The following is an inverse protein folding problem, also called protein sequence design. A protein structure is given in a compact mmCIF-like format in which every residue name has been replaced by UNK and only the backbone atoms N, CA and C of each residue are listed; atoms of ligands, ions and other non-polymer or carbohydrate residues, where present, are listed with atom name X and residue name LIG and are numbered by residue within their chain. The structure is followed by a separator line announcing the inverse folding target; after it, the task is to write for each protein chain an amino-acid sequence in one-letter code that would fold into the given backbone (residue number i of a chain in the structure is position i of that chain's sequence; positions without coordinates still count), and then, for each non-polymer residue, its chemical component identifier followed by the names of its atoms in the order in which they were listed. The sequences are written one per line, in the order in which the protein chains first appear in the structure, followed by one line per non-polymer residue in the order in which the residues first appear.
data_IF_972609841437
#
_entry.id   IF_972609841437
#
_cell.length_a   1.000
_cell.length_b   1.000
_cell.length_c   1.000
_cell.angle_alpha   90.00
_cell.angle_beta   90.00
_cell.angle_gamma   90.00
#
_symmetry.space_group_name_H-M   'P 1'
#
loop_
_entity.id
_entity.type
_entity.pdbx_description
1 polymer ?
#
# COMPACT_ATOMS: atom_id res chain seq x y z
N UNK A 1 -58.22 -29.55 -53.72
CA UNK A 1 -56.65 -30.16 -54.55
C UNK A 1 -55.87 -28.89 -55.00
N UNK A 2 -55.03 -28.81 -54.38
CA UNK A 2 -53.74 -28.99 -54.99
C UNK A 2 -53.04 -28.29 -56.06
N UNK A 3 -52.03 -27.62 -56.04
CA UNK A 3 -50.84 -27.24 -55.19
C UNK A 3 -49.99 -25.83 -55.46
N UNK A 4 -49.54 -25.10 -54.74
CA UNK A 4 -48.09 -24.15 -54.74
C UNK A 4 -48.25 -23.47 -55.82
N UNK A 5 -47.28 -22.67 -55.61
CA UNK A 5 -46.18 -21.47 -55.29
C UNK A 5 -46.01 -20.32 -55.69
N UNK A 6 -44.93 -19.59 -54.94
CA UNK A 6 -44.27 -18.76 -55.27
C UNK A 6 -45.12 -17.03 -55.02
N UNK A 7 -44.03 -15.92 -54.03
CA UNK A 7 -42.74 -15.78 -53.54
C UNK A 7 -43.35 -15.05 -53.01
N UNK A 8 -42.14 -15.03 -51.62
CA UNK A 8 -42.50 -13.41 -50.05
C UNK A 8 -41.83 -11.86 -50.74
N UNK A 9 -42.36 -10.90 -49.84
CA UNK A 9 -41.87 -9.96 -50.14
C UNK A 9 -40.63 -10.27 -49.14
N UNK A 10 -39.60 -9.09 -49.33
CA UNK A 10 -38.43 -8.96 -48.92
C UNK A 10 -37.41 -7.59 -48.48
N UNK A 11 -37.15 -7.32 -47.44
CA UNK A 11 -36.45 -6.04 -46.56
C UNK A 11 -37.16 -4.89 -46.83
N UNK A 12 -37.92 -4.85 -45.81
CA UNK A 12 -38.23 -3.57 -44.51
C UNK A 12 -36.58 -3.67 -44.04
N UNK A 13 -35.95 -2.33 -44.02
CA UNK A 13 -34.80 -1.71 -42.75
C UNK A 13 -34.87 -0.18 -42.57
N UNK A 14 -35.41 0.04 -41.23
CA UNK A 14 -35.29 0.81 -40.27
C UNK A 14 -33.76 1.80 -40.32
N UNK A 15 -34.13 2.63 -40.94
CA UNK A 15 -33.23 3.73 -40.33
C UNK A 15 -33.15 4.17 -38.74
N UNK A 16 -32.02 3.50 -38.43
CA UNK A 16 -31.62 3.62 -37.10
C UNK A 16 -30.69 5.15 -36.59
N UNK A 17 -31.08 5.91 -36.09
CA UNK A 17 -29.98 6.96 -35.39
C UNK A 17 -28.96 6.50 -35.41
N UNK A 18 -27.71 7.03 -35.68
CA UNK A 18 -26.28 6.63 -35.02
C UNK A 18 -26.33 7.00 -34.00
N UNK A 19 -26.58 6.53 -32.86
CA UNK A 19 -26.02 6.86 -31.71
C UNK A 19 -24.65 6.74 -31.93
N UNK A 20 -23.82 8.08 -31.73
CA UNK A 20 -22.10 8.07 -31.67
C UNK A 20 -21.53 8.08 -30.40
N UNK A 21 -21.41 6.72 -30.33
CA UNK A 21 -20.73 5.97 -29.29
C UNK A 21 -19.68 6.99 -28.84
N UNK A 22 -19.50 7.82 -27.83
CA UNK A 22 -18.18 8.45 -27.52
C UNK A 22 -17.69 7.66 -26.18
N UNK A 23 -17.97 6.28 -26.71
CA UNK A 23 -16.84 5.30 -25.98
C UNK A 23 -15.18 5.65 -26.29
N UNK A 24 -15.15 6.89 -25.18
CA UNK A 24 -13.16 7.06 -25.26
C UNK A 24 -12.88 5.88 -24.79
N UNK A 25 -12.03 5.58 -25.16
CA UNK A 25 -10.87 4.59 -25.06
C UNK A 25 -10.15 4.27 -23.84
N UNK A 26 -10.57 4.02 -22.52
CA UNK A 26 -9.82 3.49 -21.23
C UNK A 26 -8.63 2.69 -21.82
N UNK A 27 -7.74 3.27 -22.52
CA UNK A 27 -6.64 2.46 -22.73
C UNK A 27 -5.87 2.47 -21.81
N UNK A 28 -5.88 1.05 -21.17
CA UNK A 28 -5.57 0.28 -20.26
C UNK A 28 -4.23 0.48 -19.97
N UNK A 29 -3.67 1.80 -18.85
CA UNK A 29 -2.11 2.05 -18.90
C UNK A 29 -1.97 0.90 -17.74
N UNK A 30 -0.90 -0.16 -18.19
CA UNK A 30 -0.65 -1.15 -17.65
C UNK A 30 0.29 -0.47 -16.41
N UNK A 31 -0.12 -0.81 -15.16
CA UNK A 31 0.73 -0.16 -14.23
C UNK A 31 1.98 -1.53 -13.67
N UNK A 32 3.09 -0.81 -14.87
CA UNK A 32 4.53 -0.84 -14.48
C UNK A 32 4.95 -1.25 -13.24
N UNK A 33 4.86 -2.21 -12.01
CA UNK A 33 5.94 -1.43 -11.31
C UNK A 33 6.94 -0.66 -10.89
N UNK A 34 6.59 0.18 -10.63
CA UNK A 34 6.94 1.42 -10.32
C UNK A 34 9.25 0.73 -9.76
N UNK A 35 10.15 1.64 -9.83
CA UNK A 35 11.64 0.69 -9.35
C UNK A 35 11.88 1.68 -8.40
N UNK A 36 12.38 1.09 -7.20
CA UNK A 36 12.77 1.95 -6.23
C UNK A 36 14.56 2.29 -6.43
N UNK A 37 15.12 3.12 -5.95
CA UNK A 37 16.32 3.75 -5.51
C UNK A 37 16.97 3.82 -4.36
N UNK A 38 18.17 3.30 -3.99
CA UNK A 38 18.50 3.19 -2.33
C UNK A 38 18.86 4.70 -2.11
N UNK A 39 18.50 5.17 -0.86
CA UNK A 39 18.84 6.85 -0.27
C UNK A 39 20.31 6.75 0.06
N UNK A 40 20.11 5.52 1.05
CA UNK A 40 21.34 4.72 2.23
C UNK A 40 22.74 5.57 1.55
N UNK A 41 23.45 5.75 2.35
CA UNK A 41 24.85 5.16 1.49
C UNK A 41 25.49 3.76 1.28
N UNK A 42 24.51 2.74 2.21
CA UNK A 42 24.33 1.81 1.95
C UNK A 42 23.69 0.57 2.74
N UNK A 43 22.77 -0.19 2.38
CA UNK A 43 21.46 -0.41 3.12
C UNK A 43 21.69 -2.00 3.08
N UNK A 44 21.47 -2.53 4.23
CA UNK A 44 21.30 -3.98 4.64
C UNK A 44 20.24 -4.80 3.93
N UNK A 45 20.71 -5.36 3.48
CA UNK A 45 20.01 -6.76 2.62
C UNK A 45 19.61 -8.03 4.01
N UNK A 46 18.16 -8.10 4.64
CA UNK A 46 18.53 -8.72 5.97
C UNK A 46 17.48 -10.30 5.11
N UNK A 47 17.93 -11.54 5.85
CA UNK A 47 17.20 -12.49 5.97
C UNK A 47 15.88 -12.86 6.34
N UNK A 48 15.40 -11.73 7.12
CA UNK A 48 13.52 -11.48 7.98
C UNK A 48 13.55 -10.31 8.26
N UNK A 49 12.20 -9.48 8.27
CA UNK A 49 11.86 -8.28 7.81
C UNK A 49 12.03 -7.61 9.44
N UNK A 50 13.33 -7.53 10.07
CA UNK A 50 13.30 -6.80 11.49
C UNK A 50 14.64 -6.73 11.46
N UNK A 51 15.19 -5.70 12.29
CA UNK A 51 16.20 -5.38 12.56
C UNK A 51 17.33 -6.31 13.13
N UNK A 52 16.84 -6.76 13.85
CA UNK A 52 17.76 -8.01 14.86
C UNK A 52 18.29 -9.14 13.11
N UNK A 53 17.74 -9.31 12.43
CA UNK A 53 18.21 -10.17 11.79
C UNK A 53 19.29 -10.39 10.73
N UNK A 54 19.69 -11.45 10.69
CA UNK A 54 20.94 -11.65 10.03
C UNK A 54 21.22 -11.04 8.24
N UNK A 55 22.46 -9.86 8.59
CA UNK A 55 22.61 -9.21 7.34
C UNK A 55 23.28 -10.36 6.26
N UNK A 56 22.45 -10.36 5.01
CA UNK A 56 23.06 -11.46 4.14
C UNK A 56 23.88 -10.55 3.37
N UNK A 57 23.43 -9.31 2.99
CA UNK A 57 24.21 -8.05 2.02
C UNK A 57 24.05 -6.99 2.50
N UNK A 58 24.49 -5.81 1.42
CA UNK A 58 24.26 -4.82 1.71
C UNK A 58 24.02 -3.83 -0.25
N UNK A 59 23.29 -3.13 -0.20
CA UNK A 59 22.69 -2.77 -1.52
C UNK A 59 24.08 -0.84 -1.28
N UNK A 60 24.25 -0.95 -2.14
CA UNK A 60 24.91 0.48 -2.28
C UNK A 60 23.66 1.63 -2.74
N UNK A 61 24.36 2.65 -2.35
CA UNK A 61 23.81 4.25 -2.88
C UNK A 61 22.92 4.54 -4.47
N UNK A 62 22.15 4.66 -4.83
CA UNK A 62 21.40 4.52 -5.82
C UNK A 62 21.24 3.30 -6.41
N UNK A 63 21.69 2.12 -6.01
CA UNK A 63 20.89 0.70 -6.32
C UNK A 63 19.30 0.67 -7.01
N UNK A 64 19.34 0.86 -8.04
CA UNK A 64 18.05 0.60 -8.93
C UNK A 64 17.61 -0.85 -8.33
N UNK A 65 16.02 -1.12 -7.87
CA UNK A 65 14.97 -2.31 -7.76
C UNK A 65 13.94 -2.49 -8.39
N UNK A 66 13.55 -2.86 -9.33
CA UNK A 66 12.81 -3.09 -9.47
C UNK A 66 11.67 -4.41 -9.73
N UNK A 67 12.58 -5.55 -9.29
CA UNK A 67 12.04 -6.59 -8.96
C UNK A 67 11.61 -6.88 -7.67
N UNK A 68 10.44 -7.09 -6.82
CA UNK A 68 10.40 -6.88 -5.65
C UNK A 68 8.52 -7.60 -5.60
N UNK A 69 8.57 -8.31 -4.49
CA UNK A 69 7.35 -9.19 -4.07
C UNK A 69 6.38 -8.36 -3.10
N UNK A 70 6.47 -8.21 -2.13
CA UNK A 70 5.47 -7.39 -0.75
C UNK A 70 6.71 -7.07 0.11
N UNK A 71 5.65 -5.64 0.23
CA UNK A 71 5.80 -5.10 2.42
C UNK A 71 5.54 -5.89 3.55
N UNK A 72 6.33 -6.07 4.68
CA UNK A 72 5.73 -6.68 5.44
C UNK A 72 7.19 -5.87 6.67
N UNK A 73 6.56 -5.47 7.33
CA UNK A 73 7.04 -4.86 8.74
C UNK A 73 8.11 -3.36 8.61
N UNK A 74 7.69 -2.68 7.41
CA UNK A 74 8.44 -1.50 6.61
C UNK A 74 9.74 -2.34 6.59
N UNK A 75 9.80 -3.69 5.57
CA UNK A 75 10.62 -4.02 5.03
C UNK A 75 10.02 -4.26 3.40
N UNK A 76 10.55 -4.02 2.43
CA UNK A 76 10.41 -4.85 0.94
C UNK A 76 11.02 -6.13 0.68
N UNK A 77 10.67 -7.51 0.27
CA UNK A 77 11.10 -8.06 -0.03
C UNK A 77 11.25 -8.03 -1.70
N UNK A 78 13.11 -8.42 -1.64
CA UNK A 78 13.45 -8.88 -3.19
C UNK A 78 14.21 -9.82 -3.21
N UNK A 79 14.70 -10.50 -4.15
CA UNK A 79 15.24 -11.67 -4.71
C UNK A 79 16.38 -12.13 -3.81
N UNK A 80 17.45 -11.13 -3.03
CA UNK A 80 18.39 -11.71 -2.08
C UNK A 80 18.18 -11.33 -0.59
N UNK A 81 16.66 -10.82 -0.53
CA UNK A 81 16.29 -10.91 1.09
C UNK A 81 15.55 -9.75 1.25
N UNK A 82 15.21 -9.38 2.55
CA UNK A 82 14.45 -7.69 3.13
C UNK A 82 15.31 -6.43 2.70
N UNK A 83 14.99 -5.78 2.57
CA UNK A 83 15.50 -4.28 2.74
C UNK A 83 14.53 -2.73 3.31
N UNK A 84 15.17 -2.28 4.85
CA UNK A 84 14.60 -1.51 5.17
C UNK A 84 13.38 -0.50 3.95
N UNK A 85 12.71 -0.01 4.03
CA UNK A 85 11.79 0.75 3.15
C UNK A 85 11.78 1.98 2.55
N UNK A 86 12.07 2.51 4.34
CA UNK A 86 12.45 3.49 4.39
C UNK A 86 13.81 4.55 3.58
N UNK A 87 14.59 4.08 3.75
CA UNK A 87 15.64 4.06 2.77
C UNK A 87 15.33 4.16 1.11
N UNK A 88 13.95 3.66 0.72
CA UNK A 88 13.96 3.41 -0.67
C UNK A 88 12.90 4.88 -1.35
N UNK A 89 13.48 5.30 -2.06
CA UNK A 89 12.63 6.42 -2.88
C UNK A 89 11.81 5.87 -4.65
N UNK A 90 11.17 6.57 -4.81
CA UNK A 90 10.14 5.91 -6.26
C UNK A 90 11.41 7.00 -6.87
N UNK A 91 11.59 8.15 -6.42
CA UNK A 91 12.66 9.06 -7.34
C UNK A 91 14.44 8.60 -7.41
N UNK A 92 14.92 8.68 -8.68
CA UNK A 92 16.25 8.82 -8.21
C UNK A 92 16.79 10.11 -7.68
N UNK A 93 17.95 9.31 -6.81
CA UNK A 93 18.76 10.54 -6.02
C UNK A 93 19.13 11.45 -7.38
N UNK A 94 18.66 13.21 -7.12
CA UNK A 94 19.96 14.28 -7.80
C UNK A 94 21.64 13.74 -7.71
N UNK A 95 21.75 13.90 -9.06
CA UNK A 95 23.53 13.76 -9.08
C UNK A 95 24.17 14.79 -8.26
N UNK A 96 25.10 14.42 -7.14
CA UNK A 96 25.29 15.23 -6.00
C UNK A 96 26.47 15.68 -7.08
N UNK A 97 26.52 17.09 -7.28
CA UNK A 97 27.85 17.94 -7.44
C UNK A 97 29.12 17.45 -6.90
N UNK A 98 30.04 17.60 -6.99
CA UNK A 98 31.31 16.99 -6.67
C UNK A 98 31.48 18.07 -5.09
N UNK A 99 31.44 17.77 -3.85
CA UNK A 99 31.91 17.92 -2.65
C UNK A 99 33.59 17.58 -2.09
N UNK A 100 33.67 18.43 -2.34
CA UNK A 100 35.15 18.18 -1.55
C UNK A 100 35.19 17.44 -0.57
N UNK A 101 36.14 16.42 0.14
CA UNK A 101 36.02 15.97 0.65
C UNK A 101 37.19 16.75 1.73
N UNK A 102 36.23 16.44 3.52
CA UNK A 102 36.46 17.00 4.74
C UNK A 102 37.56 15.20 5.46
N UNK A 103 38.13 15.70 6.08
CA UNK A 103 39.06 14.43 6.02
C UNK A 103 38.07 13.37 7.43
N UNK A 104 38.69 12.14 7.62
CA UNK A 104 39.04 11.82 8.30
C UNK A 104 39.05 11.66 10.07
N UNK A 105 38.38 11.98 10.47
CA UNK A 105 38.42 12.75 12.15
C UNK A 105 38.47 11.07 12.82
N UNK A 106 39.27 10.99 14.16
CA UNK A 106 40.22 9.72 14.82
C UNK A 106 38.79 9.95 16.38
N UNK A 107 38.67 8.52 16.17
CA UNK A 107 37.87 8.28 17.12
C UNK A 107 38.89 8.31 18.57
N UNK A 108 38.13 9.08 18.95
CA UNK A 108 38.80 9.14 20.85
C UNK A 108 38.34 8.89 21.94
N UNK A 109 38.89 7.15 22.34
CA UNK A 109 38.49 6.61 23.14
C UNK A 109 38.59 7.13 25.01
N UNK A 110 37.63 7.73 25.79
CA UNK A 110 38.06 8.14 27.28
C UNK A 110 36.70 6.81 27.82
N UNK A 111 37.61 6.80 29.36
CA UNK A 111 37.46 5.79 29.97
C UNK A 111 36.02 6.43 30.94
N UNK A 112 35.62 5.27 31.89
CA UNK A 112 34.37 5.07 32.66
C UNK A 112 35.01 5.88 34.32
N UNK A 113 34.41 6.46 34.82
CA UNK A 113 34.41 6.84 36.40
C UNK A 113 33.53 8.01 36.42
N UNK A 114 32.99 8.61 37.41
CA UNK A 114 32.35 7.68 38.52
C UNK A 114 30.98 8.11 39.36
N UNK A 115 30.09 7.63 40.09
CA UNK A 115 28.78 7.87 40.36
C UNK A 115 29.08 8.56 42.13
N UNK A 116 28.47 9.85 42.25
CA UNK A 116 27.76 9.94 43.45
C UNK A 116 26.12 9.05 43.75
N UNK A 117 25.63 8.99 44.88
CA UNK A 117 24.83 8.86 45.33
C UNK A 117 24.01 10.22 45.36
N UNK A 118 22.38 9.81 45.20
CA UNK A 118 21.23 10.78 45.80
C UNK A 118 20.23 10.50 46.64
N UNK A 119 19.84 10.57 47.58
CA UNK A 119 19.43 9.86 48.93
C UNK A 119 18.07 9.67 48.38
N UNK A 120 17.12 8.55 48.73
CA UNK A 120 15.73 8.69 48.45
C UNK A 120 15.28 8.82 49.52
N UNK A 121 13.66 9.90 49.16
CA UNK A 121 12.68 10.15 50.26
C UNK A 121 11.64 8.48 50.07
N UNK A 122 11.64 8.07 51.52
CA UNK A 122 10.80 7.18 51.43
C UNK A 122 9.38 7.51 51.35
N UNK A 123 8.16 7.82 50.41
CA UNK A 123 7.00 7.60 50.74
C UNK A 123 5.90 6.20 50.93
N UNK A 124 5.04 6.48 51.79
CA UNK A 124 4.22 5.05 51.92
C UNK A 124 3.66 4.24 51.21
N UNK A 125 3.65 3.18 51.20
CA UNK A 125 3.18 2.22 49.87
C UNK A 125 1.49 2.43 50.29
N UNK A 126 0.66 2.89 49.19
CA UNK A 126 -0.75 2.53 49.20
C UNK A 126 -0.48 0.86 48.82
N UNK A 127 -1.34 -0.01 48.60
CA UNK A 127 -1.25 -0.83 48.21
C UNK A 127 -2.24 -0.94 46.60
N UNK A 128 -1.48 -1.26 45.61
CA UNK A 128 -2.24 -0.91 44.39
C UNK A 128 -2.83 -2.28 44.38
N UNK A 129 -4.21 -2.35 44.36
CA UNK A 129 -4.83 -3.37 43.64
C UNK A 129 -4.64 -3.02 41.99
N UNK A 130 -3.85 -4.32 41.63
CA UNK A 130 -3.64 -4.26 40.26
C UNK A 130 -5.70 -5.04 39.87
N UNK A 131 -6.27 -4.09 39.82
CA UNK A 131 -7.52 -4.79 38.91
C UNK A 131 -7.20 -4.43 37.60
N UNK A 132 -6.83 -5.89 37.23
CA UNK A 132 -6.96 -5.64 35.70
C UNK A 132 -8.04 -5.03 34.75
N UNK A 133 -7.97 -4.19 34.71
CA UNK A 133 -9.00 -3.93 33.56
C UNK A 133 -8.85 -4.71 32.56
N UNK A 134 -10.03 -5.35 31.70
CA UNK A 134 -10.08 -6.08 30.58
C UNK A 134 -9.72 -5.20 29.40
N UNK A 135 -8.70 -5.85 28.96
CA UNK A 135 -7.61 -5.53 27.96
C UNK A 135 -9.20 -5.30 26.98
N UNK A 136 -9.19 -3.35 26.56
CA UNK A 136 -10.17 -3.38 25.71
C UNK A 136 -10.29 -4.11 24.43
N UNK A 137 -11.31 -4.44 24.10
CA UNK A 137 -11.18 -5.07 22.58
C UNK A 137 -10.84 -4.13 21.66
N UNK A 138 -9.47 -4.20 21.51
CA UNK A 138 -8.97 -3.15 20.34
C UNK A 138 -10.01 -3.38 19.08
N UNK A 139 -11.20 -2.72 18.54
CA UNK A 139 -12.25 -2.80 17.26
C UNK A 139 -10.89 -2.91 16.36
N UNK A 140 -11.04 -3.93 15.42
CA UNK A 140 -10.50 -3.96 14.43
C UNK A 140 -11.34 -3.13 13.56
N UNK A 141 -10.95 -1.75 13.25
CA UNK A 141 -12.30 -1.35 12.23
C UNK A 141 -12.51 -1.70 10.71
N UNK A 142 -10.76 -2.68 10.15
CA UNK A 142 -11.13 -3.08 8.83
C UNK A 142 -11.94 -4.62 8.65
N UNK A 143 -11.92 -5.09 9.89
CA UNK A 143 -12.96 -6.55 9.88
C UNK A 143 -14.74 -5.59 10.26
N UNK A 144 -15.09 -4.86 11.19
CA UNK A 144 -16.01 -4.28 10.93
C UNK A 144 -16.43 -3.47 9.51
N UNK A 145 -15.31 -2.95 8.90
CA UNK A 145 -15.71 -2.29 7.71
C UNK A 145 -16.11 -3.38 6.14
N UNK A 146 -15.32 -4.61 6.56
CA UNK A 146 -15.57 -5.88 5.88
C UNK A 146 -16.93 -6.20 5.79
N UNK A 147 -17.53 -6.32 7.22
CA UNK A 147 -18.64 -6.77 7.33
C UNK A 147 -19.81 -5.89 6.80
N UNK A 148 -19.59 -4.74 7.13
CA UNK A 148 -20.55 -3.61 6.23
C UNK A 148 -20.36 -3.38 4.31
N UNK A 149 -18.82 -3.81 3.90
CA UNK A 149 -19.40 -3.86 2.98
C UNK A 149 -20.00 -5.10 2.04
N UNK A 150 -19.82 -6.51 2.97
CA UNK A 150 -20.40 -7.42 2.55
C UNK A 150 -22.23 -7.60 3.27
N UNK A 151 -22.45 -6.45 3.94
CA UNK A 151 -23.95 -5.93 3.97
C UNK A 151 -24.59 -4.66 3.22
N UNK A 152 -23.70 -4.34 2.33
CA UNK A 152 -23.44 -3.61 0.86
C UNK A 152 -23.80 -2.02 1.55
N UNK A 153 -23.48 -1.56 2.78
CA UNK A 153 -23.77 -0.52 3.66
C UNK A 153 -22.20 -0.17 3.00
N UNK A 154 -21.85 0.57 2.29
CA UNK A 154 -20.35 1.02 1.80
C UNK A 154 -20.32 2.36 2.51
N UNK A 155 -21.34 2.90 2.79
CA UNK A 155 -20.89 4.39 3.80
C UNK A 155 -20.16 4.15 5.05
N UNK A 156 -21.07 3.23 5.68
CA UNK A 156 -20.43 2.65 6.49
C UNK A 156 -18.76 1.76 6.64
N UNK A 157 -18.61 0.73 5.53
CA UNK A 157 -17.62 0.37 5.16
C UNK A 157 -16.32 1.61 4.67
N UNK A 158 -16.67 2.48 3.99
CA UNK A 158 -15.93 3.67 4.10
C UNK A 158 -15.55 4.31 4.89
N UNK A 159 -16.14 4.60 5.82
CA UNK A 159 -15.70 4.95 6.70
C UNK A 159 -15.00 4.73 7.71
N UNK A 160 -15.05 3.41 8.16
CA UNK A 160 -14.22 2.90 8.90
C UNK A 160 -13.09 2.04 8.53
N UNK A 161 -13.23 1.84 6.91
CA UNK A 161 -11.82 1.60 6.45
C UNK A 161 -10.43 2.90 6.00
N UNK A 162 -11.54 4.11 5.98
CA UNK A 162 -10.59 5.48 5.77
C UNK A 162 -10.30 5.66 7.53
N UNK A 163 -10.69 5.17 8.77
CA UNK A 163 -10.04 5.49 9.92
C UNK A 163 -9.42 4.00 10.23
N UNK A 164 -8.67 2.89 9.36
CA UNK A 164 -8.12 1.85 9.44
C UNK A 164 -6.83 2.69 8.38
N UNK A 165 -7.16 3.35 7.48
CA UNK A 165 -6.14 3.46 6.75
C UNK A 165 -5.31 4.81 7.47
N UNK A 166 -6.26 5.57 8.54
CA UNK A 166 -5.61 7.05 8.97
C UNK A 166 -4.92 6.07 10.03
N UNK A 167 -5.10 4.71 10.93
CA UNK A 167 -4.45 4.08 12.26
C UNK A 167 -3.14 3.56 11.74
N UNK A 168 -3.11 2.92 10.25
CA UNK A 168 -2.24 2.81 9.51
C UNK A 168 -2.11 2.56 8.04
N UNK A 169 -1.46 3.58 7.39
CA UNK A 169 -1.78 3.49 6.09
C UNK A 169 -1.18 2.45 5.15
N UNK A 170 0.05 1.50 5.77
CA UNK A 170 0.41 0.31 5.55
C UNK A 170 -0.76 -1.02 5.65
N UNK A 171 -1.65 -0.32 5.76
CA UNK A 171 -3.13 -1.82 5.98
C UNK A 171 -3.44 -1.73 4.54
N UNK A 172 -2.83 -2.68 3.34
CA UNK A 172 -3.79 -2.48 2.35
C UNK A 172 -4.95 -3.24 1.75
N UNK A 173 -5.12 -4.10 3.04
CA UNK A 173 -6.48 -4.22 3.30
C UNK A 173 -7.89 -3.01 3.73
N UNK A 174 -7.32 -2.12 4.30
CA UNK A 174 -8.58 -1.18 4.10
C UNK A 174 -8.36 0.01 3.25
N UNK A 175 -7.09 -0.17 2.44
CA UNK A 175 -7.68 0.37 1.08
C UNK A 175 -8.19 -0.22 -0.08
N UNK A 176 -8.44 -1.86 0.00
CA UNK A 176 -8.85 -2.94 -0.52
C UNK A 176 -10.37 -2.40 -0.20
N UNK A 177 -10.78 -2.08 0.90
CA UNK A 177 -12.49 -2.13 1.15
C UNK A 177 -12.68 -0.62 1.17
N UNK A 178 -12.13 0.19 1.41
CA UNK A 178 -12.61 2.06 0.66
C UNK A 178 -12.82 2.20 -0.47
N UNK A 179 -11.79 1.40 -1.43
CA UNK A 179 -11.55 1.69 -3.05
C UNK A 179 -13.03 1.16 -3.42
N UNK A 180 -13.00 -0.28 -2.99
CA UNK A 180 -14.35 -1.24 -3.20
C UNK A 180 -15.99 -0.45 -2.92
N UNK A 181 -15.75 0.22 -1.93
CA UNK A 181 -16.83 1.00 -1.14
C UNK A 181 -17.26 1.96 -2.27
N UNK A 182 -16.10 3.06 -2.24
CA UNK A 182 -15.88 3.86 -3.35
C UNK A 182 -16.48 3.66 -4.61
N UNK A 183 -16.35 2.52 -5.09
CA UNK A 183 -16.38 2.12 -6.87
C UNK A 183 -18.27 1.38 -7.08
N UNK A 184 -18.51 0.91 -5.29
CA UNK A 184 -20.34 -0.03 -5.20
C UNK A 184 -21.10 1.27 -4.98
N UNK A 185 -20.64 2.54 -4.45
CA UNK A 185 -21.42 3.48 -4.36
C UNK A 185 -21.54 4.34 -5.60
N UNK A 186 -21.19 4.10 -6.69
CA UNK A 186 -20.76 4.96 -7.75
C UNK A 186 -19.88 5.73 -8.16
N UNK A 187 -19.05 6.03 -7.69
CA UNK A 187 -17.60 7.20 -6.70
C UNK A 187 -16.76 6.26 -7.72
N UNK A 188 -16.90 5.70 -9.00
CA UNK A 188 -16.45 4.59 -9.79
C UNK A 188 -14.75 5.16 -10.29
N UNK A 189 -14.47 6.77 -10.30
CA UNK A 189 -13.27 7.53 -10.75
C UNK A 189 -12.60 7.93 -9.55
N UNK A 190 -13.53 8.08 -8.24
CA UNK A 190 -12.43 8.28 -7.39
C UNK A 190 -11.76 6.68 -6.38
N UNK A 191 -12.26 5.84 -6.33
CA UNK A 191 -11.64 4.31 -6.01
C UNK A 191 -10.71 4.34 -7.04
N UNK A 192 -10.82 4.37 -8.71
CA UNK A 192 -9.50 4.27 -9.17
C UNK A 192 -8.48 5.07 -8.96
N UNK A 193 -8.31 6.25 -8.28
CA UNK A 193 -7.49 7.42 -8.16
C UNK A 193 -6.84 6.89 -7.35
N UNK A 194 -7.72 6.50 -6.11
CA UNK A 194 -6.73 6.26 -4.62
C UNK A 194 -6.60 4.71 -4.87
N UNK A 195 -6.84 3.80 -5.84
CA UNK A 195 -5.93 2.80 -5.86
C UNK A 195 -4.59 3.04 -6.94
N UNK A 196 -4.76 3.58 -7.73
CA UNK A 196 -3.48 4.33 -8.61
C UNK A 196 -2.41 4.90 -7.58
N UNK A 197 -2.90 5.60 -6.22
CA UNK A 197 -2.41 6.78 -5.25
C UNK A 197 -1.71 5.84 -4.70
N UNK A 198 -2.24 4.50 -3.96
CA UNK A 198 -1.71 3.60 -3.55
C UNK A 198 -0.93 2.67 -3.78
N UNK A 199 -0.91 2.55 -5.44
CA UNK A 199 -0.02 1.50 -5.75
C UNK A 199 0.99 1.88 -6.14
N UNK A 200 0.96 3.46 -6.16
CA UNK A 200 2.01 3.92 -6.49
C UNK A 200 3.55 4.28 -5.06
N UNK A 201 2.85 4.14 -4.19
CA UNK A 201 3.17 4.02 -2.45
C UNK A 201 3.50 2.90 -1.78
N UNK A 202 2.78 2.23 -2.06
CA UNK A 202 2.80 0.68 -1.31
C UNK A 202 2.30 -0.39 -2.70
N UNK A 203 2.70 -0.50 -3.47
CA UNK A 203 2.37 -1.69 -4.95
C UNK A 203 1.94 -2.79 -4.18
N UNK A 204 0.67 -3.30 -4.30
CA UNK A 204 0.54 -5.20 -4.22
C UNK A 204 -0.41 -5.54 -5.10
N UNK A 205 -0.03 -6.58 -5.55
CA UNK A 205 -0.52 -7.38 -6.53
C UNK A 205 -2.02 -7.31 -6.74
N UNK A 206 -2.86 -7.99 -5.02
CA UNK A 206 -4.11 -7.69 -5.39
C UNK A 206 -5.11 -6.05 -5.33
N UNK A 207 -4.57 -5.48 -4.77
CA UNK A 207 -4.90 -4.07 -5.44
C UNK A 207 -5.01 -3.68 -6.88
N UNK A 208 -3.74 -3.92 -7.65
CA UNK A 208 -3.45 -3.89 -9.34
C UNK A 208 -4.35 -4.75 -9.71
N UNK A 209 -5.21 -5.94 -9.18
CA UNK A 209 -5.78 -6.55 -9.67
C UNK A 209 -7.13 -5.98 -9.89
N UNK A 210 -7.68 -5.63 -8.63
CA UNK A 210 -9.16 -5.00 -7.85
C UNK A 210 -8.91 -3.67 -9.00
N UNK A 211 -7.68 -2.59 -9.52
CA UNK A 211 -7.68 -1.71 -9.97
C UNK A 211 -8.17 -2.05 -11.76
N UNK A 212 -7.91 -3.27 -12.38
CA UNK A 212 -7.95 -3.97 -13.25
C UNK A 212 -9.47 -4.24 -13.43
N UNK A 213 -9.84 -4.59 -12.65
CA UNK A 213 -11.29 -4.93 -12.39
C UNK A 213 -12.49 -3.74 -11.98
N UNK A 214 -11.87 -2.90 -11.62
CA UNK A 214 -12.66 -1.59 -11.73
C UNK A 214 -12.22 -0.55 -13.38
N UNK A 215 -11.61 -0.37 -14.21
CA UNK A 215 -10.95 -0.06 -15.51
C UNK A 215 -12.21 -0.63 -15.78
N UNK A 216 -12.11 -2.44 -15.81
CA UNK A 216 -12.88 -2.90 -16.65
C UNK A 216 -14.52 -3.28 -16.35
N UNK A 217 -14.76 -2.79 -15.21
CA UNK A 217 -16.21 -2.27 -14.61
C UNK A 217 -16.57 -4.18 -14.64
N UNK A 218 -15.32 -4.34 -13.81
CA UNK A 218 -15.60 -6.05 -12.97
C UNK A 218 -15.80 -6.31 -11.58
N UNK A 219 -16.44 -5.27 -10.96
CA UNK A 219 -16.16 -5.65 -9.43
C UNK A 219 -17.87 -6.08 -8.89
#
# INVERSE_FOLDING_TARGET
MLKFALLCMMMGGILIFFAKDRNSHLESKSIQKPCFYVQASGLNLREKPTIEADIQGRLEYNAKICEYSKMENGFLKISGGWVFAEYLSLNPPLPKKPILTPQKETMTKISQETLPQAKLPQEKSKKIILASRPKEVKEDWLDQAREFLAKENYQAAKTLALKANQENPQNLGSWEVFAKGLYLEGKKVEAIEVLEYVLQTYYDEKLALLLEKMQGNKI
#
